data_IF_863021506008
#
_entry.id   IF_863021506008
#
_cell.length_a   1.000
_cell.length_b   1.000
_cell.length_c   1.000
_cell.angle_alpha   90.00
_cell.angle_beta   90.00
_cell.angle_gamma   90.00
#
_symmetry.space_group_name_H-M   'P 1'
#
loop_
_entity.id
_entity.type
_entity.pdbx_description
1 polymer ?
#
# COMPACT_ATOMS: atom_id res chain seq x y z
N UNK A 1 16.94 4.60 -1.23
CA UNK A 1 16.27 4.58 -2.38
C UNK A 1 14.62 5.27 -2.19
N UNK A 2 13.93 4.72 -1.20
CA UNK A 2 12.79 5.69 -0.93
C UNK A 2 12.79 6.88 -0.45
N UNK A 3 13.86 6.79 0.42
CA UNK A 3 13.59 8.46 1.00
C UNK A 3 14.20 9.45 -0.36
N UNK A 4 15.20 8.98 -0.99
CA UNK A 4 15.83 9.74 -1.96
C UNK A 4 14.33 9.79 -3.16
N UNK A 5 13.29 9.35 -2.73
CA UNK A 5 12.45 9.39 -4.01
C UNK A 5 10.93 10.29 -3.36
N UNK A 6 11.66 10.68 -2.18
CA UNK A 6 10.66 11.65 -1.37
C UNK A 6 9.38 11.03 -0.82
N UNK A 7 9.71 9.73 -0.07
CA UNK A 7 8.91 8.98 0.30
C UNK A 7 8.58 9.51 1.72
N UNK A 8 7.35 9.74 2.53
CA UNK A 8 7.26 9.70 3.31
C UNK A 8 7.18 8.93 4.73
N UNK A 9 6.96 9.07 6.31
CA UNK A 9 6.80 7.85 6.66
C UNK A 9 6.66 6.46 6.39
N UNK A 10 5.10 6.79 6.02
CA UNK A 10 4.73 5.24 5.59
C UNK A 10 5.45 4.28 4.91
N UNK A 11 5.80 5.36 3.58
CA UNK A 11 6.90 4.68 2.36
C UNK A 11 8.52 4.28 3.60
N UNK A 12 8.67 4.80 3.87
CA UNK A 12 10.10 4.51 4.76
C UNK A 12 9.87 3.27 5.68
N UNK A 13 8.63 3.01 6.28
CA UNK A 13 8.27 1.61 6.74
C UNK A 13 8.76 0.73 5.94
N UNK A 14 8.80 0.38 4.85
CA UNK A 14 9.72 -0.45 3.84
C UNK A 14 8.37 -1.23 3.46
N UNK A 15 8.78 -2.31 2.78
CA UNK A 15 7.74 -3.27 2.28
C UNK A 15 6.77 -4.05 3.65
N UNK A 16 5.59 -4.21 3.21
CA UNK A 16 4.76 -5.31 4.28
C UNK A 16 4.99 -7.02 4.03
N UNK A 17 5.09 -7.41 4.85
CA UNK A 17 5.00 -8.53 4.84
C UNK A 17 3.91 -9.40 4.06
N UNK A 18 2.68 -8.70 4.31
CA UNK A 18 1.84 -9.43 3.08
C UNK A 18 1.25 -8.17 1.99
N UNK A 19 0.75 -8.16 1.12
CA UNK A 19 0.17 -7.25 0.00
C UNK A 19 -0.35 -7.45 -1.37
N UNK A 20 -1.23 -7.00 -1.64
CA UNK A 20 -2.06 -7.43 -2.93
C UNK A 20 -1.17 -7.49 -3.81
N UNK A 21 -1.28 -7.95 -5.14
CA UNK A 21 -0.95 -7.61 -6.55
C UNK A 21 -1.10 -6.04 -6.72
N UNK A 22 -0.06 -5.81 -7.41
CA UNK A 22 -0.65 -4.50 -7.74
C UNK A 22 -1.11 -4.39 -9.29
N UNK A 23 -0.95 -5.92 -10.18
CA UNK A 23 -1.76 -5.94 -11.44
C UNK A 23 -3.15 -5.76 -11.44
N UNK A 24 -4.03 -5.04 -11.86
CA UNK A 24 -5.35 -5.13 -11.66
C UNK A 24 -6.23 -4.91 -13.50
N UNK A 25 -7.05 -5.69 -13.73
CA UNK A 25 -8.06 -6.58 -13.01
C UNK A 25 -7.45 -8.20 -12.62
N UNK A 26 -6.50 -8.13 -13.42
CA UNK A 26 -5.49 -9.49 -13.57
C UNK A 26 -4.75 -10.14 -12.51
N UNK A 27 -4.65 -9.52 -11.57
CA UNK A 27 -4.19 -9.51 -9.90
C UNK A 27 -5.70 -9.88 -8.93
N UNK A 28 -6.35 -9.32 -9.15
CA UNK A 28 -7.09 -9.63 -8.36
C UNK A 28 -7.42 -10.51 -7.10
N UNK A 29 -7.55 -10.88 -6.07
CA UNK A 29 -7.53 -11.63 -5.28
C UNK A 29 -6.17 -12.40 -5.06
N UNK A 30 -4.85 -11.92 -5.82
CA UNK A 30 -3.64 -12.39 -5.45
C UNK A 30 -2.95 -11.45 -4.41
N UNK A 31 -2.87 -12.23 -3.57
CA UNK A 31 -1.55 -11.85 -2.31
C UNK A 31 -0.22 -11.80 -2.48
N UNK A 32 0.33 -11.21 -2.13
CA UNK A 32 2.17 -11.71 -2.25
C UNK A 32 2.84 -11.63 -1.05
N UNK A 33 2.71 -12.59 -0.66
CA UNK A 33 3.50 -12.88 0.84
C UNK A 33 5.05 -12.70 0.97
N UNK A 34 5.43 -12.72 1.78
CA UNK A 34 7.25 -12.03 1.82
C UNK A 34 7.76 -12.69 3.42
N UNK A 35 7.48 -13.95 3.42
CA UNK A 35 7.79 -14.51 4.82
C UNK A 35 8.84 -14.66 5.07
N UNK A 36 10.21 -14.32 4.57
CA UNK A 36 11.53 -14.21 4.61
C UNK A 36 12.29 -12.48 4.75
N UNK A 37 10.83 -11.34 4.59
CA UNK A 37 11.20 -10.24 4.98
C UNK A 37 12.29 -10.29 5.69
N UNK A 38 11.75 -10.62 6.87
CA UNK A 38 12.86 -10.61 7.92
C UNK A 38 14.43 -10.79 8.25
N UNK A 39 14.58 -12.16 7.19
CA UNK A 39 15.33 -12.98 7.71
C UNK A 39 16.82 -12.23 6.25
N UNK A 40 17.84 -12.16 7.48
CA UNK A 40 18.93 -11.94 6.52
C UNK A 40 19.57 -13.07 5.13
N UNK A 41 20.46 -12.41 4.53
CA UNK A 41 21.31 -13.36 3.38
C UNK A 41 21.99 -13.87 3.88
N UNK A 42 22.97 -13.98 4.96
CA UNK A 42 23.99 -14.83 6.00
C UNK A 42 23.15 -16.03 6.23
N UNK A 43 22.12 -15.27 6.91
CA UNK A 43 21.52 -16.55 7.64
C UNK A 43 20.58 -17.53 6.84
N UNK A 44 19.90 -16.69 5.65
CA UNK A 44 19.41 -17.93 4.49
C UNK A 44 20.75 -19.14 3.87
N UNK A 45 21.48 -18.35 3.73
CA UNK A 45 22.76 -19.15 3.34
C UNK A 45 23.16 -20.06 4.25
N UNK A 46 23.29 -19.96 5.17
CA UNK A 46 24.25 -20.50 6.36
C UNK A 46 23.18 -22.10 6.58
N UNK A 47 21.92 -21.62 6.20
CA UNK A 47 20.25 -22.63 6.95
C UNK A 47 20.32 -23.79 5.02
N UNK A 48 20.74 -23.30 4.00
CA UNK A 48 20.92 -23.28 3.10
C UNK A 48 21.92 -24.67 2.73
N UNK A 49 23.02 -24.35 3.32
CA UNK A 49 24.45 -25.19 3.43
C UNK A 49 23.91 -26.15 4.51
N UNK A 50 23.74 -25.79 5.70
CA UNK A 50 22.98 -26.89 6.83
C UNK A 50 22.02 -27.93 6.25
N UNK A 51 21.22 -27.83 4.94
CA UNK A 51 20.47 -28.64 4.54
C UNK A 51 20.89 -28.73 3.18
N UNK A 52 22.53 -28.80 3.06
CA UNK A 52 22.89 -29.25 1.58
C UNK A 52 22.27 -28.66 0.34
N UNK A 53 21.03 -27.59 0.65
CA UNK A 53 20.62 -26.96 -0.51
C UNK A 53 21.04 -26.03 -1.83
N UNK A 54 21.58 -26.64 -2.93
CA UNK A 54 22.45 -26.07 -3.50
C UNK A 54 21.59 -24.17 -4.02
N UNK A 55 21.77 -23.06 -4.38
CA UNK A 55 21.16 -22.34 -5.14
C UNK A 55 22.04 -21.46 -6.40
N UNK A 56 21.44 -20.75 -7.01
CA UNK A 56 22.17 -19.71 -8.13
C UNK A 56 22.46 -18.34 -7.78
N UNK A 57 23.11 -18.31 -8.33
CA UNK A 57 23.40 -16.20 -7.79
C UNK A 57 22.97 -16.10 -8.84
N UNK A 58 22.20 -15.34 -9.12
CA UNK A 58 21.50 -14.21 -10.57
C UNK A 58 22.45 -13.32 -10.76
N UNK A 59 22.98 -13.07 -12.13
CA UNK A 59 24.02 -11.95 -12.53
C UNK A 59 23.30 -10.74 -12.41
N UNK A 60 21.72 -10.60 -12.35
CA UNK A 60 21.06 -8.92 -12.12
C UNK A 60 21.27 -8.31 -11.35
N UNK A 61 21.74 -9.38 -9.80
CA UNK A 61 21.68 -8.89 -8.45
C UNK A 61 23.45 -8.26 -8.54
N UNK A 62 24.03 -8.16 -9.83
CA UNK A 62 25.31 -7.20 -9.51
C UNK A 62 25.16 -6.29 -10.94
N UNK A 63 24.65 -5.96 -11.37
CA UNK A 63 24.24 -5.46 -12.25
C UNK A 63 24.07 -3.92 -11.92
N UNK A 64 25.01 -2.66 -12.43
CA UNK A 64 24.68 -1.57 -12.04
C UNK A 64 24.02 -0.76 -12.73
N UNK A 65 23.15 -1.01 -13.82
CA UNK A 65 22.01 -0.51 -14.08
C UNK A 65 20.97 -0.33 -13.40
N UNK A 66 20.66 -1.26 -12.30
CA UNK A 66 19.45 -0.87 -11.51
C UNK A 66 19.90 0.08 -9.77
N UNK A 67 19.41 0.52 -9.74
CA UNK A 67 19.61 1.79 -8.78
C UNK A 67 20.13 1.18 -7.45
N UNK A 68 18.80 -0.37 -7.03
CA UNK A 68 19.24 -0.84 -6.31
C UNK A 68 20.63 -1.44 -6.05
N UNK A 69 21.18 -1.78 -6.53
CA UNK A 69 22.54 -2.44 -6.81
C UNK A 69 23.06 -1.24 -6.20
N UNK A 70 23.28 -0.38 -7.09
CA UNK A 70 24.25 0.92 -6.78
C UNK A 70 24.06 1.41 -5.30
N UNK A 71 22.99 1.42 -4.93
CA UNK A 71 22.64 2.01 -3.80
C UNK A 71 23.22 1.11 -2.85
N UNK A 72 23.43 -0.61 -3.01
CA UNK A 72 23.86 -1.27 -2.28
C UNK A 72 25.54 -1.57 -2.20
N UNK A 73 26.05 -1.12 -3.25
CA UNK A 73 27.70 -0.78 -3.23
C UNK A 73 27.79 0.46 -2.14
N UNK A 74 27.29 1.22 -2.18
CA UNK A 74 27.63 2.87 -1.59
C UNK A 74 26.92 2.76 0.02
N UNK A 75 26.07 1.43 0.63
CA UNK A 75 25.52 1.39 1.65
C UNK A 75 26.99 0.07 2.42
N UNK A 76 27.57 -0.55 1.57
CA UNK A 76 28.65 -1.71 2.33
C UNK A 76 29.37 -1.33 3.84
N UNK A 77 29.71 -1.73 4.34
CA UNK A 77 29.31 -1.91 6.25
C UNK A 77 29.66 -0.93 6.68
N UNK A 78 30.66 0.09 5.97
CA UNK A 78 31.63 0.84 6.66
C UNK A 78 30.49 1.89 7.91
N UNK A 79 28.91 1.77 7.38
CA UNK A 79 28.35 2.65 8.05
C UNK A 79 27.50 2.14 9.67
N UNK A 80 28.41 2.57 10.43
CA UNK A 80 28.23 2.30 12.42
C UNK A 80 26.36 3.04 12.24
N UNK A 81 25.88 3.42 11.66
CA UNK A 81 24.36 3.49 11.62
C UNK A 81 23.41 2.91 11.09
N UNK A 82 23.54 1.73 10.74
CA UNK A 82 22.74 0.92 9.76
C UNK A 82 21.91 -0.07 11.02
N UNK A 83 22.22 -0.32 12.17
CA UNK A 83 21.46 -0.50 13.39
C UNK A 83 20.24 0.36 13.85
N UNK A 84 20.83 1.71 13.45
CA UNK A 84 20.18 3.13 13.85
C UNK A 84 18.65 3.48 13.23
N UNK A 85 19.09 3.18 11.76
CA UNK A 85 17.95 3.21 10.15
C UNK A 85 17.33 2.01 10.86
N UNK A 86 17.66 0.89 11.28
CA UNK A 86 16.36 -0.54 11.20
C UNK A 86 15.75 -0.06 12.43
N UNK A 87 16.18 0.16 13.56
CA UNK A 87 14.88 0.42 14.33
C UNK A 87 14.01 1.68 14.49
N UNK A 88 14.67 2.65 13.51
CA UNK A 88 13.62 3.48 12.77
C UNK A 88 12.42 3.41 12.25
N UNK A 89 13.01 2.31 11.09
CA UNK A 89 11.98 1.52 9.99
C UNK A 89 11.04 0.57 11.08
N UNK A 90 11.72 0.34 11.72
CA UNK A 90 10.77 -1.17 12.87
C UNK A 90 9.61 -0.33 13.48
N UNK A 91 9.96 1.01 14.35
CA UNK A 91 9.33 2.18 14.73
C UNK A 91 8.43 2.52 13.79
N UNK A 92 8.50 3.09 12.25
CA UNK A 92 7.58 3.34 11.36
C UNK A 92 6.59 2.12 10.91
N UNK A 93 7.39 0.76 11.11
CA UNK A 93 6.18 -0.35 10.67
C UNK A 93 4.76 -0.55 11.96
N UNK A 94 5.59 -0.22 13.11
CA UNK A 94 4.73 -0.10 14.38
C UNK A 94 3.58 0.58 13.74
N UNK A 95 4.16 2.33 13.49
CA UNK A 95 2.98 3.40 13.10
C UNK A 95 2.25 3.25 12.21
N UNK A 96 2.41 2.48 11.14
CA UNK A 96 2.09 2.01 9.89
C UNK A 96 0.87 0.90 10.43
N UNK A 97 0.97 -0.29 11.00
CA UNK A 97 -0.26 -1.43 11.81
C UNK A 97 -1.25 -0.12 12.56
N UNK A 98 -1.04 0.77 13.02
CA UNK A 98 -1.67 1.58 14.32
C UNK A 98 -2.64 2.22 13.00
N UNK A 99 -1.80 2.87 11.76
CA UNK A 99 -2.18 3.97 11.11
C UNK A 99 -3.59 3.23 10.26
N UNK A 100 -2.84 1.90 9.90
CA UNK A 100 -3.89 1.30 8.93
C UNK A 100 -5.09 0.83 9.39
N UNK A 101 -4.95 0.57 10.64
CA UNK A 101 -6.38 -0.14 11.48
C UNK A 101 -6.77 1.19 11.96
N UNK A 102 -6.46 2.32 12.12
CA UNK A 102 -7.53 3.57 11.99
C UNK A 102 -8.45 4.12 10.43
N UNK A 103 -7.71 3.86 9.65
CA UNK A 103 -7.90 3.94 8.33
C UNK A 103 -8.65 2.81 7.46
N UNK A 104 -8.90 1.65 8.32
CA UNK A 104 -10.05 0.58 7.92
C UNK A 104 -10.59 0.89 9.08
N UNK A 105 -10.96 1.35 10.30
CA UNK A 105 -12.14 1.42 10.98
C UNK A 105 -12.78 2.60 9.71
N UNK A 106 -12.48 3.76 9.88
CA UNK A 106 -12.87 5.05 8.89
C UNK A 106 -13.61 4.49 7.85
N UNK A 107 -13.02 3.54 7.23
CA UNK A 107 -13.17 3.56 5.22
C UNK A 107 -14.31 2.42 5.76
N UNK A 108 -14.71 0.90 6.77
CA UNK A 108 -15.57 0.49 6.76
C UNK A 108 -16.99 0.95 7.55
N UNK A 109 -16.50 2.30 8.11
CA UNK A 109 -17.80 3.44 8.44
C UNK A 109 -18.20 4.26 7.51
N UNK A 110 -17.45 4.73 6.72
CA UNK A 110 -17.90 5.75 5.55
C UNK A 110 -17.70 5.69 4.00
N UNK A 111 -17.24 4.63 3.75
CA UNK A 111 -17.36 4.76 2.28
C UNK A 111 -19.20 3.36 1.71
N UNK A 112 -19.27 3.53 0.75
CA UNK A 112 -20.62 3.14 0.02
C UNK A 112 -20.01 2.85 -1.00
N UNK A 113 -20.15 1.76 -1.62
CA UNK A 113 -19.64 1.44 -3.33
C UNK A 113 -20.94 0.84 -3.82
N UNK A 114 -20.57 0.81 -5.25
CA UNK A 114 -21.15 0.49 -6.22
C UNK A 114 -20.45 0.22 -7.51
N UNK A 115 -21.06 -0.71 -8.26
CA UNK A 115 -20.16 -1.05 -9.45
C UNK A 115 -19.31 0.03 -10.61
N UNK A 116 -19.56 1.24 -10.27
CA UNK A 116 -19.16 2.48 -11.00
C UNK A 116 -18.28 3.56 -10.12
N UNK A 117 -18.65 3.76 -8.96
CA UNK A 117 -18.56 4.62 -8.18
C UNK A 117 -18.21 4.40 -6.80
N UNK A 118 -17.69 4.83 -6.34
CA UNK A 118 -16.97 4.99 -5.00
C UNK A 118 -17.49 6.51 -4.21
N UNK A 119 -18.78 5.99 -3.00
CA UNK A 119 -19.22 7.57 -2.44
C UNK A 119 -18.80 7.68 -0.83
N UNK A 120 -17.85 8.51 -0.55
CA UNK A 120 -16.93 8.55 1.06
C UNK A 120 -17.66 10.01 1.73
N UNK A 121 -18.11 9.75 2.71
CA UNK A 121 -18.25 11.05 3.57
C UNK A 121 -16.95 12.33 3.81
N UNK A 122 -17.08 13.21 3.70
CA UNK A 122 -16.08 14.47 3.50
C UNK A 122 -15.07 13.91 4.54
N UNK A 123 -14.12 14.42 4.06
CA UNK A 123 -12.42 13.81 4.56
C UNK A 123 -12.16 15.30 5.83
N UNK A 124 -13.30 16.01 6.52
CA UNK A 124 -12.58 16.98 6.98
C UNK A 124 -12.71 16.61 8.57
N UNK A 125 -13.09 15.49 9.08
CA UNK A 125 -13.11 14.89 10.68
C UNK A 125 -11.90 14.21 10.07
N UNK A 126 -11.14 13.96 9.42
CA UNK A 126 -9.97 13.27 9.39
C UNK A 126 -8.36 13.82 9.69
N UNK A 127 -7.18 14.02 10.04
CA UNK A 127 -6.16 14.09 10.25
C UNK A 127 -5.85 14.46 8.65
N UNK A 128 -4.59 15.51 8.26
CA UNK A 128 -4.53 15.50 6.37
C UNK A 128 -3.70 14.65 6.31
N UNK A 129 -2.73 14.31 6.94
CA UNK A 129 -1.99 12.93 6.32
C UNK A 129 -2.82 11.57 6.18
N UNK A 130 -4.26 10.96 7.18
CA UNK A 130 -5.14 10.15 6.91
C UNK A 130 -6.18 10.37 5.72
N UNK A 131 -6.39 12.04 5.96
CA UNK A 131 -7.48 12.25 4.17
C UNK A 131 -6.58 12.28 3.16
N UNK A 132 -4.99 12.81 2.90
CA UNK A 132 -4.51 12.32 2.10
C UNK A 132 -4.23 10.49 1.50
N UNK A 133 -4.29 9.98 2.59
CA UNK A 133 -4.09 8.55 2.35
C UNK A 133 -5.51 7.65 2.25
N UNK A 134 -6.44 7.83 2.31
CA UNK A 134 -7.55 7.58 2.55
C UNK A 134 -8.15 7.57 1.04
N UNK A 135 -7.78 9.08 0.32
CA UNK A 135 -7.90 9.51 -0.84
C UNK A 135 -7.42 9.12 -1.69
N UNK A 136 -6.20 9.03 -1.70
CA UNK A 136 -5.09 8.06 -2.72
C UNK A 136 -5.17 6.65 -3.24
N UNK A 137 -5.70 5.49 -1.87
CA UNK A 137 -6.63 4.58 -2.22
C UNK A 137 -7.50 4.57 -2.84
N UNK A 138 -8.60 5.25 -2.26
CA UNK A 138 -9.85 5.55 -2.93
C UNK A 138 -9.24 5.54 -4.50
N UNK A 139 -8.52 6.89 -4.95
CA UNK A 139 -8.32 7.06 -6.59
C UNK A 139 -7.76 5.59 -7.21
N UNK A 140 -6.67 5.20 -6.75
CA UNK A 140 -6.25 4.09 -7.07
C UNK A 140 -7.56 3.21 -7.38
N UNK A 141 -7.79 3.38 -6.53
CA UNK A 141 -9.55 1.76 -6.45
C UNK A 141 -10.33 1.92 -7.84
N UNK A 142 -10.78 3.20 -7.67
CA UNK A 142 -11.70 4.38 -8.38
C UNK A 142 -11.55 4.10 -9.93
N UNK A 143 -10.28 4.59 -10.22
CA UNK A 143 -9.49 4.87 -11.62
C UNK A 143 -8.38 3.49 -12.00
N UNK A 144 -8.56 2.32 -11.38
CA UNK A 144 -8.12 1.34 -11.52
C UNK A 144 -6.66 0.98 -11.75
N UNK A 145 -5.37 1.98 -10.82
CA UNK A 145 -3.96 2.45 -11.60
C UNK A 145 -4.28 1.19 -10.34
N UNK A 146 -2.39 0.59 -10.65
CA UNK A 146 -1.69 -0.15 -9.61
C UNK A 146 -0.84 0.80 -8.67
N UNK A 147 -0.90 2.22 -8.90
CA UNK A 147 0.10 3.11 -7.43
C UNK A 147 -1.07 3.88 -7.27
N UNK A 148 -0.91 4.61 -6.27
CA UNK A 148 -1.80 5.84 -5.69
C UNK A 148 -1.25 7.13 -6.37
N UNK A 149 -1.94 8.37 -6.32
CA UNK A 149 -1.10 9.30 -6.82
C UNK A 149 -0.08 9.60 -5.67
N UNK A 150 0.72 10.85 -6.15
CA UNK A 150 2.59 11.27 -5.30
C UNK A 150 1.55 11.89 -4.23
N UNK A 151 2.38 11.61 -3.34
CA UNK A 151 1.72 12.26 -1.62
C UNK A 151 1.62 14.32 -1.54
N UNK A 152 2.60 14.58 -2.54
CA UNK A 152 2.48 16.11 -2.57
C UNK A 152 0.58 16.19 -3.42
N UNK A 153 0.10 15.38 -4.46
CA UNK A 153 -0.88 16.38 -5.18
C UNK A 153 -1.89 15.90 -4.36
N UNK A 154 -1.94 14.93 -3.54
CA UNK A 154 -2.89 14.21 -2.58
C UNK A 154 -3.15 15.47 -1.60
N UNK A 155 -2.05 15.86 -0.92
CA UNK A 155 -1.98 17.18 0.12
C UNK A 155 -2.86 18.17 -0.38
N UNK A 156 -2.88 18.58 -1.26
CA UNK A 156 -3.18 19.85 -2.13
C UNK A 156 -4.48 19.35 -2.62
N UNK A 157 -5.06 18.80 -3.19
CA UNK A 157 -6.41 18.56 -3.23
C UNK A 157 -7.28 17.98 -1.81
N UNK A 158 -6.67 17.52 -0.55
CA UNK A 158 -7.38 17.41 0.49
C UNK A 158 -7.85 18.52 1.17
N UNK A 159 -6.41 19.63 1.03
CA UNK A 159 -6.51 21.22 1.61
C UNK A 159 -7.15 21.61 1.13
N UNK A 160 -7.76 21.51 -0.44
CA UNK A 160 -8.65 22.36 -1.21
C UNK A 160 -10.07 21.64 -1.03
N UNK A 161 -10.57 20.24 -0.81
CA UNK A 161 -11.68 19.48 -0.74
C UNK A 161 -11.95 20.08 0.82
N UNK A 162 -11.19 20.53 2.00
CA UNK A 162 -11.62 20.60 3.39
C UNK A 162 -11.63 22.30 3.50
N UNK A 163 -11.07 23.41 2.77
CA UNK A 163 -10.70 24.56 2.72
C UNK A 163 -11.65 25.24 1.74
N UNK A 164 -12.19 24.77 0.40
CA UNK A 164 -12.89 25.62 -0.37
C UNK A 164 -14.43 25.63 0.22
N UNK A 165 -14.99 26.47 0.18
CA UNK A 165 -16.66 26.60 0.57
C UNK A 165 -17.22 26.03 -0.62
N UNK A 166 -16.90 26.36 -1.87
CA UNK A 166 -17.41 25.75 -2.91
C UNK A 166 -16.76 24.79 -4.08
N UNK A 167 -16.51 23.55 -3.35
CA UNK A 167 -15.56 22.63 -4.19
C UNK A 167 -16.20 22.48 -4.97
N UNK A 168 -16.16 22.62 -6.39
CA UNK A 168 -16.56 21.99 -7.24
C UNK A 168 -16.20 21.22 -8.28
N UNK A 169 -14.90 19.80 -7.59
CA UNK A 169 -14.45 18.97 -7.89
C UNK A 169 -13.03 19.16 -8.82
N UNK A 170 -12.37 17.80 -8.71
CA UNK A 170 -11.24 17.65 -9.06
C UNK A 170 -10.63 16.62 -10.15
N UNK A 171 -10.05 16.78 -10.97
CA UNK A 171 -9.56 15.23 -11.45
C UNK A 171 -7.90 15.14 -10.80
N UNK A 172 -7.62 13.58 -10.52
CA UNK A 172 -6.77 13.44 -10.13
C UNK A 172 -5.96 12.08 -10.65
N UNK A 173 -5.15 11.51 -10.84
CA UNK A 173 -4.37 10.17 -10.87
C UNK A 173 -5.64 8.77 -11.82
N UNK A 174 -6.77 9.91 -12.92
CA UNK A 174 -7.30 9.35 -13.94
C UNK A 174 -8.63 8.78 -13.06
N UNK A 175 -8.99 9.67 -11.72
CA UNK A 175 -10.00 9.55 -11.30
C UNK A 175 -10.57 11.01 -10.87
N UNK A 176 -11.98 11.17 -11.28
CA UNK A 176 -12.76 12.48 -11.39
C UNK A 176 -13.09 12.48 -9.91
N UNK A 177 -13.45 13.77 -9.02
CA UNK A 177 -14.27 13.72 -7.50
C UNK A 177 -14.78 14.25 -7.76
N UNK A 178 -15.87 14.61 -7.42
CA UNK A 178 -17.10 15.30 -7.26
C UNK A 178 -17.37 15.64 -5.96
N UNK A 179 -18.39 16.73 -5.62
CA UNK A 179 -19.47 16.70 -4.73
C UNK A 179 -20.41 15.87 -4.61
N UNK A 180 -21.22 15.55 -3.65
CA UNK A 180 -22.64 15.11 -4.25
C UNK A 180 -23.18 14.61 -2.99
N UNK A 181 -24.74 15.06 -2.77
CA UNK A 181 -25.50 15.00 -1.78
C UNK A 181 -24.72 14.95 -0.21
N UNK A 182 -23.77 15.93 -0.05
CA UNK A 182 -22.95 15.87 1.80
C UNK A 182 -22.04 14.47 1.48
N UNK A 183 -21.48 14.41 0.56
CA UNK A 183 -20.47 13.22 0.04
C UNK A 183 -19.83 13.55 -0.83
N UNK A 184 -18.31 13.01 -1.43
CA UNK A 184 -17.72 12.50 -2.24
C UNK A 184 -17.61 11.56 -3.17
N UNK A 185 -18.39 12.14 -4.42
CA UNK A 185 -18.03 10.76 -5.72
C UNK A 185 -16.63 10.98 -6.52
N UNK A 186 -16.12 9.43 -6.36
CA UNK A 186 -15.11 8.88 -6.90
C UNK A 186 -15.40 7.88 -8.22
N UNK A 187 -15.43 8.38 -8.98
CA UNK A 187 -15.28 7.93 -10.49
C UNK A 187 -13.89 7.71 -11.36
N UNK A 188 -13.63 6.85 -12.12
CA UNK A 188 -12.63 6.95 -13.55
C UNK A 188 -13.48 8.11 -13.79
N UNK A 189 -11.82 8.58 -14.39
CA UNK A 189 -12.34 9.78 -15.37
C UNK A 189 -12.47 9.51 -16.99
N UNK A 190 -12.17 8.30 -17.10
CA UNK A 190 -12.40 8.03 -18.74
C UNK A 190 -12.62 6.56 -18.89
N UNK A 191 -13.44 6.15 -19.80
CA UNK A 191 -13.22 4.84 -19.85
C UNK A 191 -14.61 4.09 -19.48
N UNK A 192 -14.69 2.80 -19.60
CA UNK A 192 -16.04 2.08 -18.79
C UNK A 192 -16.09 1.49 -17.34
N UNK A 193 -16.66 1.39 -16.25
CA UNK A 193 -16.72 1.05 -15.72
C UNK A 193 -15.34 -0.03 -15.35
N UNK A 194 -14.48 0.35 -14.03
CA UNK A 194 -13.23 -0.36 -13.89
C UNK A 194 -14.24 -1.47 -12.91
N UNK A 195 -13.87 -2.76 -13.53
CA UNK A 195 -14.75 -3.69 -13.21
C UNK A 195 -14.04 -4.34 -11.58
N UNK A 196 -14.80 -4.66 -11.00
CA UNK A 196 -14.46 -5.16 -9.53
C UNK A 196 -14.34 -4.28 -8.42
N UNK A 197 -14.36 -3.30 -8.40
CA UNK A 197 -14.21 -1.71 -7.71
C UNK A 197 -14.39 -2.16 -6.10
N UNK A 198 -15.51 -3.00 -6.05
CA UNK A 198 -16.02 -3.29 -4.77
C UNK A 198 -15.25 -4.20 -4.12
N UNK A 199 -14.81 -5.19 -4.84
CA UNK A 199 -14.01 -6.57 -4.50
C UNK A 199 -12.31 -5.94 -4.01
N UNK A 200 -12.05 -4.92 -4.98
CA UNK A 200 -10.47 -4.15 -4.80
C UNK A 200 -10.99 -3.41 -3.48
N UNK A 201 -11.90 -2.66 -3.40
CA UNK A 201 -11.82 -2.09 -2.17
C UNK A 201 -12.17 -2.98 -1.05
N UNK A 202 -12.76 -4.16 -0.93
CA UNK A 202 -12.72 -4.74 0.27
C UNK A 202 -10.81 -6.15 0.49
N UNK A 203 -10.21 -5.84 -0.83
CA UNK A 203 -9.10 -6.37 -0.24
C UNK A 203 -8.40 -5.47 0.48
N UNK A 204 -8.16 -4.20 -0.34
CA UNK A 204 -8.08 -3.31 -0.01
C UNK A 204 -8.08 -3.28 2.05
N UNK A 205 -9.30 -2.98 2.23
CA UNK A 205 -9.63 -2.81 3.69
C UNK A 205 -9.24 -4.45 4.13
N UNK A 206 -9.23 -5.63 4.20
CA UNK A 206 -8.89 -6.62 4.69
C UNK A 206 -7.13 -6.35 4.97
N UNK A 207 -6.69 -5.91 3.89
CA UNK A 207 -4.99 -5.70 4.27
C UNK A 207 -4.69 -5.20 5.03
N UNK A 208 -5.85 -3.97 5.18
CA UNK A 208 -5.49 -2.84 6.34
C UNK A 208 -6.44 -2.88 8.09
N UNK A 209 -7.23 -3.87 7.79
CA UNK A 209 -7.39 -4.20 9.17
C UNK A 209 -6.44 -4.64 9.79
N UNK A 210 -5.09 -5.62 9.06
CA UNK A 210 -4.07 -7.10 9.99
C UNK A 210 -4.79 -8.25 10.39
N UNK A 211 -6.34 -8.35 9.79
CA UNK A 211 -6.78 -9.66 10.31
C UNK A 211 -6.87 -10.73 9.53
N UNK A 212 -6.10 -11.85 10.27
CA UNK A 212 -5.38 -12.65 9.33
C UNK A 212 -7.42 -13.08 8.64
N UNK A 213 -8.65 -13.66 9.30
CA UNK A 213 -9.61 -13.65 8.82
C UNK A 213 -10.41 -13.18 7.72
N UNK A 214 -10.61 -11.68 7.71
CA UNK A 214 -10.64 -10.43 6.80
C UNK A 214 -9.86 -11.01 5.36
N UNK A 215 -8.30 -11.48 5.81
CA UNK A 215 -7.64 -11.21 4.65
C UNK A 215 -7.90 -12.72 3.69
N UNK A 216 -8.36 -13.87 4.63
CA UNK A 216 -8.61 -14.99 3.95
C UNK A 216 -9.66 -15.14 3.38
N UNK A 217 -10.54 -14.30 3.67
CA UNK A 217 -12.26 -14.19 2.71
C UNK A 217 -12.05 -13.45 2.08
N UNK A 218 -11.14 -12.05 2.16
CA UNK A 218 -10.41 -11.24 0.84
C UNK A 218 -9.15 -12.65 -0.39
N UNK A 219 -9.08 -13.80 -0.02
CA UNK A 219 -8.47 -14.23 -1.22
C UNK A 219 -8.62 -15.76 -1.64
N UNK A 220 -9.54 -15.69 -1.52
CA UNK A 220 -11.13 -16.24 -2.26
C UNK A 220 -10.76 -17.87 -1.26
N UNK A 221 -11.89 -19.06 -2.10
CA UNK A 221 -11.95 -20.31 -1.09
C UNK A 221 -10.86 -21.25 -0.93
N UNK A 222 -9.68 -20.99 -1.36
CA UNK A 222 -8.31 -22.05 -1.10
C UNK A 222 -7.09 -20.78 -0.35
N UNK A 223 -7.61 -20.61 0.48
CA UNK A 223 -6.31 -19.87 1.02
C UNK A 223 -5.40 -20.52 1.90
N UNK A 224 -4.39 -20.79 1.68
CA UNK A 224 -2.97 -21.29 2.66
C UNK A 224 -2.97 -20.21 3.58
N UNK A 225 -3.45 -19.17 3.64
CA UNK A 225 -2.84 -18.52 4.94
C UNK A 225 -3.79 -18.70 6.32
N UNK A 226 -4.47 -19.54 6.04
CA UNK A 226 -5.46 -20.13 7.11
C UNK A 226 -4.48 -20.77 8.21
N UNK A 227 -3.51 -21.94 7.79
CA UNK A 227 -2.83 -22.56 8.18
C UNK A 227 -1.45 -22.21 8.59
N UNK A 228 -0.78 -20.46 8.45
CA UNK A 228 0.29 -19.84 8.52
C UNK A 228 0.34 -19.04 9.55
N UNK A 229 1.42 -19.48 10.59
CA UNK A 229 1.67 -18.31 11.95
C UNK A 229 1.42 -17.00 11.12
N UNK A 230 0.67 -16.25 11.95
CA UNK A 230 0.27 -14.72 11.67
C UNK A 230 1.57 -14.11 11.69
N UNK A 231 1.86 -13.21 10.30
CA UNK A 231 3.60 -12.69 10.34
C UNK A 231 3.23 -11.22 10.57
N UNK A 232 2.31 -10.99 11.80
CA UNK A 232 1.42 -9.69 11.83
C UNK A 232 2.11 -9.33 13.50
#
# INVERSE_FOLDING_TARGET
>A
MRARQGSGWYGLAGMRPLSLSPVWPEGQGVFIARPLLGARREELRTFLRAEDVRWVDDPSNDNPAFERVRMRRLLCPKMSGSVQILSVMDRFQTLRMIEDAALWRWMTANIRVSERVIEVTFLTLLPTERAARALGLLIQIAAGREVPPRGERLARLVERIVSEEDFRGATLGGCQIRPRRGRLQLASETGPPIPGIAARLAAHQAILSGNTHEIAAAAGKESFLEDLVPIF
#
